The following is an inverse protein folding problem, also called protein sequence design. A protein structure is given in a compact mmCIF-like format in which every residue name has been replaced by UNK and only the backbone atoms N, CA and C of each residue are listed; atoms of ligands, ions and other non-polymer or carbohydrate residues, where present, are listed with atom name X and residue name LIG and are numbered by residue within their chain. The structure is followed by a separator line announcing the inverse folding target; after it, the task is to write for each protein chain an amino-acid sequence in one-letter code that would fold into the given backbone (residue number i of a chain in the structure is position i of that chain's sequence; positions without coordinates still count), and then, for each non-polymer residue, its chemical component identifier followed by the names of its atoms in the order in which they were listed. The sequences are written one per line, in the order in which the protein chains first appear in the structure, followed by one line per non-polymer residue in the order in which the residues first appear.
data_IF_224988908953
#
_entry.id   IF_224988908953
#
_cell.length_a   1.000
_cell.length_b   1.000
_cell.length_c   1.000
_cell.angle_alpha   90.00
_cell.angle_beta   90.00
_cell.angle_gamma   90.00
#
_symmetry.space_group_name_H-M   'P 1'
#
loop_
_entity.id
_entity.type
_entity.pdbx_description
1 polymer ?
#
# COMPACT_ATOMS: atom_id res chain seq x y z
N UNK A 1 6.66 -22.51 -7.72
CA UNK A 1 7.36 -20.58 -7.12
C UNK A 1 6.38 -20.12 -7.99
N UNK A 2 5.50 -19.65 -7.05
CA UNK A 2 4.58 -18.87 -7.39
C UNK A 2 5.60 -17.02 -7.65
N UNK A 3 5.36 -16.36 -8.40
CA UNK A 3 5.92 -15.29 -8.46
C UNK A 3 5.26 -14.20 -7.75
N UNK A 4 6.38 -13.93 -6.92
CA UNK A 4 6.16 -12.69 -5.86
C UNK A 4 5.68 -11.11 -6.75
N UNK A 5 4.26 -11.00 -6.38
CA UNK A 5 3.48 -10.03 -7.17
C UNK A 5 3.64 -8.89 -6.41
N UNK A 6 4.68 -8.55 -6.18
CA UNK A 6 5.22 -7.57 -5.33
C UNK A 6 3.92 -6.20 -6.03
N UNK A 7 3.45 -5.66 -5.65
CA UNK A 7 2.02 -4.50 -6.01
C UNK A 7 2.67 -3.05 -5.08
N UNK A 8 2.07 -2.22 -5.93
CA UNK A 8 2.60 -1.44 -4.86
C UNK A 8 1.35 -0.83 -3.62
N UNK A 9 1.18 0.00 -2.43
CA UNK A 9 0.48 -0.20 -1.71
C UNK A 9 -0.19 0.69 -1.96
N UNK A 10 -0.78 1.84 -2.43
CA UNK A 10 -1.76 3.13 -2.92
C UNK A 10 -2.53 1.78 -4.11
N UNK A 11 -1.83 1.04 -4.84
CA UNK A 11 -3.06 0.22 -6.22
C UNK A 11 -3.31 -0.65 -5.25
N UNK A 12 -2.88 -1.20 -4.52
CA UNK A 12 -3.91 -2.86 -3.58
C UNK A 12 -4.64 -1.94 -2.69
N UNK A 13 -4.71 -0.68 -2.39
CA UNK A 13 -5.60 -0.33 -1.25
C UNK A 13 -6.84 0.60 -2.13
N UNK A 14 -6.03 0.61 -3.32
CA UNK A 14 -7.48 0.98 -4.13
C UNK A 14 -8.01 -0.85 -4.71
N UNK A 15 -7.61 -1.36 -5.42
CA UNK A 15 -8.36 -2.89 -5.56
C UNK A 15 -9.11 -3.52 -4.66
N UNK A 16 -7.98 -3.28 -2.91
CA UNK A 16 -9.38 -3.73 -2.05
C UNK A 16 -10.51 -3.08 -1.65
N UNK A 17 -10.57 -1.65 -2.23
CA UNK A 17 -11.96 -1.15 -2.18
C UNK A 17 -12.03 -0.37 -0.40
N UNK A 18 -10.49 -0.30 0.09
CA UNK A 18 -10.44 0.74 1.08
C UNK A 18 -10.24 2.23 0.70
N UNK A 19 -10.09 2.56 -0.49
CA UNK A 19 -10.20 3.81 -1.28
C UNK A 19 -10.98 4.10 -2.50
N UNK A 20 -12.16 5.36 -2.72
CA UNK A 20 -12.67 5.31 -3.61
C UNK A 20 -11.52 5.53 -5.08
N UNK A 21 -10.26 6.24 -4.63
CA UNK A 21 -10.07 6.47 -5.97
C UNK A 21 -7.96 6.36 -5.40
N UNK A 22 -7.22 5.99 -6.47
CA UNK A 22 -5.98 5.54 -6.39
C UNK A 22 -5.46 6.66 -5.49
N UNK A 23 -5.94 8.35 -6.12
CA UNK A 23 -5.23 9.35 -6.02
C UNK A 23 -5.23 9.54 -4.20
N UNK A 24 -6.29 9.43 -3.64
CA UNK A 24 -6.81 9.06 -1.96
C UNK A 24 -6.29 8.52 -1.59
N UNK A 25 -6.50 7.36 -2.15
CA UNK A 25 -4.91 5.88 -1.62
C UNK A 25 -3.69 6.29 -1.55
N UNK A 26 -3.06 6.96 -2.22
CA UNK A 26 -1.65 7.80 -2.20
C UNK A 26 -1.59 9.00 -1.20
N UNK A 27 -2.23 9.40 -1.24
CA UNK A 27 -2.56 10.67 -0.28
C UNK A 27 -2.11 10.13 1.19
N UNK A 28 -3.37 8.86 1.48
CA UNK A 28 -3.29 8.02 2.79
C UNK A 28 -2.61 7.69 2.82
N UNK A 29 -1.31 6.96 2.36
CA UNK A 29 -0.39 6.66 2.36
C UNK A 29 0.90 7.55 2.82
N UNK A 30 0.74 8.69 1.97
CA UNK A 30 1.73 10.03 2.63
C UNK A 30 1.11 10.52 4.10
N UNK A 31 -0.19 10.24 4.49
CA UNK A 31 -0.02 10.95 6.15
C UNK A 31 0.66 10.00 6.83
N UNK A 32 1.42 8.92 7.01
CA UNK A 32 1.74 8.43 7.97
C UNK A 32 1.12 7.43 8.97
N UNK A 33 -0.54 7.27 8.23
CA UNK A 33 -1.59 6.59 9.01
C UNK A 33 -0.98 4.99 8.97
N UNK A 34 -0.73 4.61 7.91
CA UNK A 34 -0.37 3.07 7.51
C UNK A 34 0.96 2.85 7.69
N UNK A 35 1.16 1.38 8.86
CA UNK A 35 2.18 0.66 9.10
C UNK A 35 2.21 -0.24 7.66
N UNK A 36 3.40 -0.56 7.41
CA UNK A 36 3.39 -1.63 6.76
C UNK A 36 5.44 -2.40 7.27
N UNK A 37 5.16 -3.56 7.82
CA UNK A 37 6.21 -4.30 8.90
C UNK A 37 6.09 -3.35 10.00
N UNK A 38 5.55 -2.97 10.80
CA UNK A 38 5.96 -2.05 11.57
C UNK A 38 6.15 -0.51 11.39
N UNK A 39 6.66 -0.22 10.08
CA UNK A 39 7.04 1.28 9.77
C UNK A 39 6.37 1.70 8.69
N UNK A 40 5.69 3.11 9.70
CA UNK A 40 4.84 4.23 9.14
C UNK A 40 5.59 4.61 7.48
N UNK A 41 4.01 4.19 6.75
CA UNK A 41 4.49 4.43 5.10
C UNK A 41 4.56 6.28 5.13
N UNK A 42 5.02 6.35 4.35
CA UNK A 42 5.36 8.18 4.23
C UNK A 42 5.33 8.34 2.51
N UNK A 43 5.47 7.37 1.87
CA UNK A 43 5.70 7.64 0.61
C UNK A 43 3.98 6.48 -0.56
N UNK A 44 4.13 6.95 -1.00
CA UNK A 44 2.54 6.21 -2.36
C UNK A 44 3.21 5.10 -2.58
N UNK A 45 4.24 5.24 -3.19
CA UNK A 45 4.77 4.47 -4.04
C UNK A 45 5.61 2.84 -3.06
N UNK A 46 5.64 2.67 -2.03
CA UNK A 46 5.56 1.69 -1.06
C UNK A 46 5.37 0.34 -1.31
N UNK A 47 5.98 -0.56 -2.01
CA UNK A 47 5.72 -2.04 -2.38
C UNK A 47 5.66 -2.42 -0.88
N UNK A 48 4.48 -3.17 -1.23
CA UNK A 48 3.85 -4.66 -0.82
C UNK A 48 4.53 -5.58 -1.50
N UNK A 49 4.53 -6.45 -0.38
CA UNK A 49 4.59 -8.11 -0.69
C UNK A 49 3.76 -8.81 0.13
N UNK A 50 3.49 -10.12 -0.62
CA UNK A 50 2.86 -11.00 0.42
C UNK A 50 3.18 -11.56 1.47
N UNK A 51 2.95 -11.25 2.45
CA UNK A 51 3.42 -11.81 4.08
C UNK A 51 3.88 -10.53 4.57
N UNK A 52 3.89 -9.51 4.05
CA UNK A 52 4.15 -8.23 4.93
C UNK A 52 2.66 -7.72 5.77
N UNK A 53 2.65 -7.18 7.13
CA UNK A 53 2.01 -6.70 7.90
C UNK A 53 2.20 -5.47 8.98
#
# INVERSE_FOLDING_TARGET
MAGESVIRLDKWLWFARFCKSRTLAGKLCETGRIKLAGKAVTKANQMLRPGDV
#
